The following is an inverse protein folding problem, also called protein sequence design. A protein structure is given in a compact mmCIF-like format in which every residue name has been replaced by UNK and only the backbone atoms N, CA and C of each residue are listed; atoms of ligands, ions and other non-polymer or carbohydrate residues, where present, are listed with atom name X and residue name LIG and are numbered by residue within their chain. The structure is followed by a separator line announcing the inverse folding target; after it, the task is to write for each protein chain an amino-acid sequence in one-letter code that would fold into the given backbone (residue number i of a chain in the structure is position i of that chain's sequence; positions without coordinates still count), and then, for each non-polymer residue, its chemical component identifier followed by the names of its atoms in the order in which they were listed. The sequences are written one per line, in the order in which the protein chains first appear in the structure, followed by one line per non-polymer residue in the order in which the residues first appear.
data_IF_307147518443
#
_entry.id   IF_307147518443
#
_cell.length_a   1.000
_cell.length_b   1.000
_cell.length_c   1.000
_cell.angle_alpha   90.00
_cell.angle_beta   90.00
_cell.angle_gamma   90.00
#
_symmetry.space_group_name_H-M   'P 1'
#
loop_
_entity.id
_entity.type
_entity.pdbx_description
1 polymer ?
#
# COMPACT_ATOMS: atom_id res chain seq x y z
N UNK A 1 -6.56 1.24 22.53
CA UNK A 1 -5.86 0.80 23.62
C UNK A 1 -6.97 1.48 24.92
N UNK A 2 -7.34 2.34 24.74
CA UNK A 2 -8.88 2.80 25.50
C UNK A 2 -9.47 2.44 26.02
N UNK A 3 -9.97 1.27 24.99
CA UNK A 3 -11.25 0.35 25.34
C UNK A 3 -10.32 -0.97 25.66
N UNK A 4 -9.42 -1.23 25.70
CA UNK A 4 -8.87 -2.64 26.27
C UNK A 4 -8.47 -2.90 27.98
N UNK A 5 -9.87 -2.51 28.23
CA UNK A 5 -9.98 -2.95 29.80
C UNK A 5 -10.83 -4.50 30.00
N UNK A 6 -10.40 -4.96 31.02
CA UNK A 6 -10.72 -6.37 31.23
C UNK A 6 -12.03 -6.04 32.03
N UNK A 7 -12.71 -7.14 32.39
CA UNK A 7 -14.12 -7.06 32.71
C UNK A 7 -14.06 -6.61 34.52
N UNK A 8 -12.93 -6.63 34.87
CA UNK A 8 -13.02 -5.96 36.78
C UNK A 8 -12.66 -4.23 36.29
N UNK A 9 -12.57 -3.90 35.11
CA UNK A 9 -12.08 -2.51 34.86
C UNK A 9 -10.86 -1.92 35.24
N UNK A 10 -9.68 -2.98 34.89
CA UNK A 10 -8.45 -2.79 35.21
C UNK A 10 -7.95 -2.95 33.69
N UNK A 11 -6.60 -1.93 33.26
CA UNK A 11 -6.26 -2.43 32.12
C UNK A 11 -5.77 -3.43 31.84
N UNK A 12 -6.03 -3.55 30.08
CA UNK A 12 -5.70 -5.23 29.37
C UNK A 12 -3.64 -4.87 29.77
N UNK A 13 -3.63 -6.29 30.28
CA UNK A 13 -2.00 -6.29 30.30
C UNK A 13 -1.55 -7.15 28.77
N UNK A 14 -1.25 -7.09 27.83
CA UNK A 14 -0.69 -7.35 25.97
C UNK A 14 0.71 -7.83 26.66
N UNK A 15 0.87 -9.28 26.28
CA UNK A 15 1.96 -9.66 26.82
C UNK A 15 3.27 -10.07 25.22
N UNK A 16 2.01 -9.93 23.84
CA UNK A 16 2.90 -9.96 22.82
C UNK A 16 1.70 -8.68 21.68
N UNK A 17 2.52 -8.20 20.94
CA UNK A 17 1.78 -7.11 20.17
C UNK A 17 1.54 -8.04 18.45
N UNK A 18 0.75 -7.93 18.05
CA UNK A 18 0.78 -8.47 16.29
C UNK A 18 0.14 -7.38 16.08
N UNK A 19 0.53 -6.61 15.04
CA UNK A 19 0.56 -5.72 14.23
C UNK A 19 0.57 -5.57 13.20
N UNK A 20 0.31 -4.55 12.46
CA UNK A 20 -0.39 -4.34 10.61
C UNK A 20 0.12 -2.77 10.85
N UNK A 21 1.27 -2.51 10.33
CA UNK A 21 1.72 -0.84 9.63
C UNK A 21 2.30 -0.57 10.65
N UNK A 22 2.30 -1.12 12.05
CA UNK A 22 3.97 -0.22 12.94
C UNK A 22 2.81 0.66 13.76
N UNK A 23 1.24 1.21 13.71
CA UNK A 23 0.81 2.23 14.67
C UNK A 23 0.33 2.14 15.84
N UNK A 24 0.11 0.53 16.66
CA UNK A 24 0.37 0.30 17.78
C UNK A 24 1.24 -0.41 18.30
N UNK A 25 2.37 -0.07 17.55
CA UNK A 25 3.86 -0.52 17.79
C UNK A 25 4.19 0.73 18.15
N UNK A 26 4.24 1.70 17.79
CA UNK A 26 4.72 3.44 17.87
C UNK A 26 3.87 3.91 18.60
N UNK A 27 2.60 3.93 18.88
CA UNK A 27 1.58 4.37 19.96
C UNK A 27 2.03 3.73 21.26
N UNK A 28 2.19 1.90 21.09
CA UNK A 28 2.51 2.00 23.05
C UNK A 28 4.02 2.33 23.36
N UNK A 29 4.68 2.56 22.43
CA UNK A 29 6.50 2.59 22.57
C UNK A 29 6.34 4.43 23.11
N UNK A 30 5.47 5.48 22.48
CA UNK A 30 5.49 6.61 22.55
C UNK A 30 4.33 6.95 23.64
N UNK A 31 3.50 6.44 23.93
CA UNK A 31 2.48 6.92 25.11
C UNK A 31 2.09 6.04 25.84
N UNK A 32 2.44 4.72 25.86
CA UNK A 32 2.43 3.85 27.16
C UNK A 32 3.68 3.05 27.22
N UNK A 33 4.90 3.23 27.63
CA UNK A 33 6.48 2.79 27.81
C UNK A 33 5.94 1.87 28.76
N UNK A 34 5.16 2.21 29.85
CA UNK A 34 5.22 1.19 30.84
C UNK A 34 4.77 -0.07 30.75
N UNK A 35 3.98 -0.34 29.83
CA UNK A 35 3.72 -1.45 28.63
C UNK A 35 4.72 -2.06 28.40
N UNK A 36 5.85 -2.16 27.81
CA UNK A 36 6.90 -2.55 27.02
C UNK A 36 7.58 -3.70 28.33
N UNK A 37 7.74 -3.48 29.21
CA UNK A 37 7.74 -4.38 30.25
C UNK A 37 7.48 -5.30 30.35
N UNK A 38 6.18 -5.78 29.96
CA UNK A 38 5.70 -6.97 30.08
C UNK A 38 5.50 -7.24 28.84
N UNK A 39 5.44 -6.72 27.44
CA UNK A 39 6.01 -7.23 26.18
C UNK A 39 6.83 -7.93 25.94
N UNK A 40 6.80 -9.26 25.69
CA UNK A 40 7.95 -10.15 25.54
C UNK A 40 8.32 -10.07 23.54
N UNK A 41 7.04 -9.86 22.37
CA UNK A 41 7.63 -9.10 21.69
C UNK A 41 6.58 -8.87 20.78
N UNK A 42 6.73 -8.68 19.50
CA UNK A 42 6.20 -8.05 18.13
C UNK A 42 6.29 -8.99 17.02
N UNK A 43 5.12 -9.04 16.62
CA UNK A 43 4.80 -9.28 15.62
C UNK A 43 4.09 -8.54 14.33
N UNK A 44 4.84 -8.30 13.06
CA UNK A 44 4.63 -7.22 12.04
C UNK A 44 4.03 -8.44 10.79
N UNK A 45 3.21 -7.59 10.25
CA UNK A 45 2.39 -8.67 9.03
C UNK A 45 3.02 -7.66 8.19
N UNK A 46 3.24 -6.64 7.89
CA UNK A 46 3.36 -5.55 6.73
C UNK A 46 4.67 -4.54 6.13
N UNK A 47 4.89 -4.42 5.10
CA UNK A 47 6.17 -3.89 4.83
C UNK A 47 6.68 -2.54 4.90
N UNK A 48 5.13 -1.56 5.31
CA UNK A 48 5.14 -0.56 6.22
C UNK A 48 5.27 -0.75 7.67
N UNK A 49 5.46 -1.15 8.45
CA UNK A 49 5.65 -1.96 9.80
C UNK A 49 6.89 -2.13 9.93
N UNK A 50 7.60 -3.14 8.64
CA UNK A 50 8.62 -3.16 9.07
C UNK A 50 9.58 -2.36 8.82
N UNK A 51 9.20 -1.42 7.77
CA UNK A 51 10.19 -0.03 7.23
C UNK A 51 10.43 0.68 8.84
N UNK A 52 9.10 0.88 9.47
CA UNK A 52 9.14 1.87 10.80
C UNK A 52 9.80 1.09 11.81
N UNK A 53 9.72 -0.46 12.08
CA UNK A 53 10.46 -1.33 13.03
C UNK A 53 12.04 -0.96 12.90
N UNK A 54 12.35 -0.92 11.52
CA UNK A 54 14.11 -1.19 10.86
C UNK A 54 14.36 1.02 11.51
N UNK A 55 13.73 1.74 11.08
CA UNK A 55 14.16 3.25 11.80
C UNK A 55 13.73 3.11 13.16
N UNK A 56 12.87 2.59 13.36
CA UNK A 56 13.08 2.62 15.34
C UNK A 56 14.30 2.19 15.92
N UNK A 57 14.66 0.67 15.18
CA UNK A 57 15.91 -0.20 15.87
C UNK A 57 17.07 0.72 15.36
N UNK A 58 17.53 1.51 14.28
CA UNK A 58 18.18 2.24 13.75
C UNK A 58 18.18 3.49 14.81
N UNK A 59 16.93 4.08 15.45
CA UNK A 59 17.01 4.98 16.09
C UNK A 59 17.15 4.94 17.59
N UNK A 60 17.31 3.26 18.23
CA UNK A 60 17.24 2.99 19.20
C UNK A 60 15.85 3.07 19.98
N UNK A 61 14.92 3.87 19.88
CA UNK A 61 13.86 3.52 19.99
C UNK A 61 12.78 1.99 20.45
N UNK A 62 13.50 1.33 19.05
CA UNK A 62 12.27 0.02 19.62
C UNK A 62 13.25 -0.70 20.69
N UNK A 63 12.19 -1.22 21.71
CA UNK A 63 12.66 -1.77 23.17
C UNK A 63 12.32 -2.79 23.50
N UNK A 64 11.67 -3.44 22.41
CA UNK A 64 11.21 -4.93 22.80
C UNK A 64 11.83 -5.78 20.87
N UNK A 65 12.00 -7.34 21.09
CA UNK A 65 12.32 -8.01 19.61
C UNK A 65 11.26 -7.40 19.12
N UNK A 66 11.27 -7.64 17.72
CA UNK A 66 10.25 -7.76 16.79
C UNK A 66 10.58 -8.55 15.41
N UNK A 67 9.65 -9.42 14.90
CA UNK A 67 9.30 -10.09 14.32
C UNK A 67 8.91 -10.00 13.03
N UNK A 68 9.83 -9.84 11.70
CA UNK A 68 8.87 -9.35 10.75
C UNK A 68 8.85 -10.61 9.94
N UNK A 69 7.47 -10.86 9.78
CA UNK A 69 6.56 -12.20 9.11
C UNK A 69 6.04 -11.46 7.77
N UNK A 70 6.66 -10.38 7.41
CA UNK A 70 5.66 -10.05 6.32
C UNK A 70 6.59 -10.41 5.08
N UNK A 71 8.31 -10.35 5.60
CA UNK A 71 9.28 -11.06 4.22
C UNK A 71 9.24 -12.53 4.54
N UNK A 72 8.64 -13.04 5.20
CA UNK A 72 8.78 -14.58 4.89
C UNK A 72 8.45 -14.84 3.36
N UNK A 73 8.88 -16.29 3.01
CA UNK A 73 8.10 -16.30 1.71
C UNK A 73 6.79 -16.91 1.21
N UNK A 74 6.02 -17.64 2.67
CA UNK A 74 4.99 -18.12 2.61
C UNK A 74 3.60 -16.70 3.05
N UNK A 75 4.33 -15.35 3.50
CA UNK A 75 3.31 -14.32 3.55
C UNK A 75 3.68 -13.56 2.28
N UNK A 76 4.83 -12.48 2.17
CA UNK A 76 5.12 -11.75 1.18
C UNK A 76 4.51 -12.57 -0.04
N UNK A 77 4.89 -13.19 -0.63
CA UNK A 77 4.60 -13.79 -1.72
C UNK A 77 3.26 -14.71 -2.20
N UNK A 78 2.47 -14.91 -1.19
CA UNK A 78 1.11 -15.12 -0.95
C UNK A 78 -0.02 -13.95 -1.15
N UNK A 79 0.11 -13.58 0.37
CA UNK A 79 -0.78 -12.60 1.20
C UNK A 79 -0.85 -11.14 -0.05
N UNK A 80 0.23 -10.69 0.17
CA UNK A 80 0.66 -9.57 -0.47
C UNK A 80 -0.14 -9.38 -1.90
N UNK A 81 0.65 -10.48 -2.44
CA UNK A 81 -0.16 -10.65 -4.22
C UNK A 81 -1.15 -11.42 -4.01
N UNK A 82 -1.71 -12.37 -3.42
CA UNK A 82 -2.67 -13.03 -4.41
C UNK A 82 -3.78 -12.76 -2.97
N UNK A 83 -3.95 -12.14 -2.21
CA UNK A 83 -4.39 -11.70 -1.11
C UNK A 83 -5.48 -10.16 -2.03
N UNK A 84 -4.43 -9.33 -2.41
CA UNK A 84 -4.92 -8.04 -2.98
C UNK A 84 -5.27 -8.65 -4.70
N UNK A 85 -5.10 -9.89 -5.00
CA UNK A 85 -5.72 -9.88 -6.29
C UNK A 85 -7.26 -10.41 -6.06
N UNK A 86 -7.63 -11.05 -5.01
CA UNK A 86 -8.69 -11.63 -5.08
C UNK A 86 -9.40 -10.20 -3.97
N UNK A 87 -9.29 -9.59 -3.53
CA UNK A 87 -9.69 -7.85 -2.96
C UNK A 87 -10.06 -7.37 -3.52
N UNK A 88 -9.08 -6.85 -4.36
CA UNK A 88 -9.49 -5.23 -5.41
C UNK A 88 -10.55 -5.44 -6.30
N UNK A 89 -10.50 -6.34 -7.23
CA UNK A 89 -11.85 -6.12 -8.45
C UNK A 89 -13.41 -6.27 -7.49
N UNK A 90 -13.14 -7.02 -6.12
CA UNK A 90 -14.40 -7.51 -5.39
C UNK A 90 -14.79 -6.22 -4.62
N UNK A 91 -13.73 -5.31 -4.04
CA UNK A 91 -14.05 -4.01 -3.71
C UNK A 91 -14.22 -3.27 -4.45
N UNK A 92 -14.13 -2.97 -5.89
CA UNK A 92 -13.91 -2.04 -6.48
C UNK A 92 -15.63 -2.43 -7.34
N UNK A 93 -16.26 -3.41 -7.87
CA UNK A 93 -17.27 -3.49 -8.16
C UNK A 93 -18.54 -3.02 -6.77
N UNK A 94 -17.75 -4.04 -5.77
CA UNK A 94 -19.10 -3.55 -4.75
C UNK A 94 -19.01 -2.45 -4.06
N UNK A 95 -18.05 -1.44 -4.68
CA UNK A 95 -18.37 0.10 -4.14
C UNK A 95 -18.83 1.11 -5.09
N UNK A 96 -18.58 0.94 -6.71
CA UNK A 96 -18.78 1.53 -7.54
C UNK A 96 -20.07 1.11 -8.68
N UNK A 97 -20.29 -0.37 -8.42
CA UNK A 97 -21.54 -0.97 -9.53
C UNK A 97 -20.29 -1.06 -11.20
N UNK A 98 -18.93 -0.72 -11.02
CA UNK A 98 -18.16 -0.43 -12.23
C UNK A 98 -18.65 -1.58 -13.38
N UNK A 99 -18.50 -1.82 -14.30
CA UNK A 99 -18.08 -2.86 -15.64
C UNK A 99 -16.91 -2.28 -15.77
N UNK A 100 -15.86 -3.43 -15.45
CA UNK A 100 -14.35 -3.26 -15.92
C UNK A 100 -13.70 -3.65 -16.69
N UNK A 101 -14.54 -4.32 -17.68
CA UNK A 101 -14.01 -4.81 -18.96
C UNK A 101 -13.99 -3.64 -20.45
N UNK A 102 -12.72 -3.65 -20.78
CA UNK A 102 -12.73 -2.61 -21.81
C UNK A 102 -11.74 -1.24 -21.04
N UNK A 103 -12.04 -0.76 -19.89
CA UNK A 103 -12.00 0.37 -19.67
C UNK A 103 -10.47 0.14 -18.99
N UNK A 104 -9.99 1.68 -19.15
CA UNK A 104 -8.17 1.66 -18.72
C UNK A 104 -8.07 1.95 -17.24
N UNK A 105 -7.10 0.82 -16.90
CA UNK A 105 -6.84 1.20 -15.31
C UNK A 105 -5.23 1.75 -15.37
N UNK A 106 -4.34 2.56 -14.05
CA UNK A 106 -3.37 2.74 -13.74
C UNK A 106 -2.97 1.97 -12.51
N UNK A 107 -2.27 1.26 -12.22
CA UNK A 107 -2.09 0.78 -10.81
C UNK A 107 -0.53 1.42 -10.72
N UNK A 108 -0.35 2.01 -10.10
CA UNK A 108 1.24 3.24 -9.07
C UNK A 108 1.73 2.00 -8.25
N UNK A 109 2.72 1.49 -8.67
CA UNK A 109 3.48 0.30 -8.14
C UNK A 109 3.34 -0.57 -8.48
N UNK A 110 4.58 -1.42 -8.76
CA UNK A 110 4.36 -3.05 -9.25
C UNK A 110 5.54 -3.73 -8.16
N UNK A 111 5.45 -3.41 -7.01
CA UNK A 111 5.50 -4.43 -5.66
C UNK A 111 4.78 -5.99 -5.94
N UNK A 112 4.83 -6.61 -4.92
CA UNK A 112 3.71 -7.47 -4.71
C UNK A 112 2.23 -7.24 -5.08
N UNK A 113 2.24 -6.15 -3.97
CA UNK A 113 0.40 -5.94 -4.22
C UNK A 113 0.39 -4.85 -5.26
N UNK A 114 1.09 -4.72 -6.00
CA UNK A 114 0.72 -4.20 -7.48
C UNK A 114 0.80 -5.14 -8.64
N UNK A 115 1.88 -6.27 -8.60
CA UNK A 115 1.80 -7.33 -9.55
C UNK A 115 0.09 -8.09 -8.80
N UNK A 116 -0.18 -8.40 -7.67
CA UNK A 116 -1.38 -8.84 -7.36
C UNK A 116 -3.02 -7.93 -8.27
N UNK A 117 -2.61 -6.41 -7.93
CA UNK A 117 -3.59 -5.69 -8.50
C UNK A 117 -3.91 -6.03 -10.02
N UNK A 118 -2.22 -5.37 -10.30
CA UNK A 118 -2.28 -5.79 -12.12
C UNK A 118 -3.19 -6.64 -12.90
N UNK A 119 -2.54 -7.80 -12.24
CA UNK A 119 -2.64 -9.12 -12.78
C UNK A 119 -4.62 -9.62 -12.54
N UNK A 120 -5.15 -8.39 -11.23
CA UNK A 120 -6.50 -9.10 -11.14
C UNK A 120 -7.28 -8.23 -11.94
N UNK A 121 -6.94 -6.78 -12.17
CA UNK A 121 -7.24 -6.05 -13.25
C UNK A 121 -7.54 -6.79 -14.56
N UNK A 122 -6.16 -6.92 -15.23
CA UNK A 122 -6.25 -7.82 -16.63
C UNK A 122 -7.18 -8.93 -16.78
N UNK A 123 -6.84 -9.54 -15.55
CA UNK A 123 -8.09 -10.57 -15.74
C UNK A 123 -9.31 -10.43 -16.15
N UNK A 124 -10.12 -9.14 -15.30
CA UNK A 124 -10.99 -8.35 -15.55
C UNK A 124 -11.25 -8.04 -16.94
N UNK A 125 -10.17 -8.26 -17.61
CA UNK A 125 -10.04 -7.32 -19.29
C UNK A 125 -10.06 -5.88 -19.20
N UNK A 126 -9.30 -5.23 -17.79
CA UNK A 126 -8.98 -3.92 -17.88
C UNK A 126 -8.02 -3.85 -18.99
N UNK A 127 -7.75 -2.83 -19.50
CA UNK A 127 -5.98 -2.32 -19.94
C UNK A 127 -5.49 -1.68 -18.74
N UNK A 128 -4.38 -2.19 -18.81
CA UNK A 128 -3.76 -1.79 -17.64
C UNK A 128 -2.41 -1.34 -17.68
N UNK A 129 -1.98 0.40 -17.28
CA UNK A 129 -1.06 0.80 -17.73
C UNK A 129 -0.17 0.64 -15.97
N UNK A 130 1.09 0.41 -15.80
CA UNK A 130 1.73 0.36 -15.05
C UNK A 130 3.13 1.72 -14.32
N UNK A 131 3.03 2.71 -13.50
CA UNK A 131 3.50 3.32 -13.31
C UNK A 131 5.05 3.08 -11.80
N UNK A 132 6.05 2.89 -12.21
CA UNK A 132 6.97 2.15 -11.11
C UNK A 132 8.53 2.64 -11.11
N UNK A 133 9.02 3.52 -9.67
CA UNK A 133 9.83 3.49 -9.52
C UNK A 133 11.28 2.86 -9.75
N UNK A 134 11.05 1.66 -9.39
CA UNK A 134 12.09 0.96 -9.05
C UNK A 134 12.56 0.06 -10.38
N UNK A 135 13.36 0.28 -11.23
CA UNK A 135 13.71 -0.38 -12.35
C UNK A 135 13.69 -2.10 -12.76
N UNK A 136 13.83 -2.43 -11.96
CA UNK A 136 13.78 -4.09 -11.29
C UNK A 136 12.56 -4.28 -11.48
N UNK A 137 11.33 -4.05 -10.81
CA UNK A 137 10.09 -4.02 -10.69
C UNK A 137 9.21 -3.35 -12.10
N UNK A 138 9.84 -2.34 -12.42
CA UNK A 138 9.39 -1.55 -13.99
C UNK A 138 9.55 -2.67 -15.23
N UNK A 139 11.13 -3.69 -14.92
CA UNK A 139 11.04 -4.47 -15.66
C UNK A 139 10.04 -5.50 -15.96
N UNK A 140 10.14 -5.89 -14.52
CA UNK A 140 9.08 -7.29 -14.60
C UNK A 140 7.99 -7.00 -15.15
N UNK A 141 7.35 -5.72 -14.89
CA UNK A 141 5.82 -5.55 -15.27
C UNK A 141 5.86 -5.80 -16.96
N UNK A 142 6.76 -5.29 -17.51
CA UNK A 142 7.05 -5.44 -19.11
C UNK A 142 7.16 -6.74 -19.37
N UNK A 143 7.57 -7.49 -18.91
CA UNK A 143 7.91 -9.22 -19.00
C UNK A 143 6.50 -9.53 -18.79
N UNK A 144 5.77 -8.68 -18.01
CA UNK A 144 4.85 -9.45 -17.73
C UNK A 144 3.56 -9.19 -18.44
N UNK A 145 4.07 -8.67 -19.90
CA UNK A 145 3.44 -7.79 -20.52
C UNK A 145 2.55 -6.94 -20.46
N UNK A 146 2.82 -5.90 -19.42
CA UNK A 146 1.90 -4.57 -19.12
C UNK A 146 3.15 -3.45 -19.55
N UNK A 147 2.44 -2.43 -20.33
CA UNK A 147 3.06 -1.00 -20.65
C UNK A 147 3.37 -0.08 -19.11
N UNK A 148 4.34 -0.20 -19.27
CA UNK A 148 5.25 0.95 -17.80
C UNK A 148 5.27 2.59 -18.57
N UNK A 149 4.26 2.98 -17.62
CA UNK A 149 3.93 4.82 -18.25
C UNK A 149 4.99 5.65 -17.00
N UNK A 150 5.48 6.81 -17.50
CA UNK A 150 5.51 7.86 -16.41
C UNK A 150 4.04 9.18 -16.61
N UNK A 151 3.45 9.23 -15.28
CA UNK A 151 2.63 10.49 -15.15
C UNK A 151 3.29 11.51 -15.54
N UNK A 152 4.46 11.64 -15.44
CA UNK A 152 5.71 13.15 -15.80
C UNK A 152 6.20 12.51 -16.95
N UNK A 153 6.39 13.94 -17.46
CA UNK A 153 6.97 14.14 -18.75
C UNK A 153 8.67 13.34 -18.83
N UNK A 154 9.43 12.59 -19.61
CA UNK A 154 10.28 12.79 -19.44
C UNK A 154 11.00 11.48 -17.98
N UNK A 155 9.57 11.02 -17.22
CA UNK A 155 10.19 10.58 -15.73
C UNK A 155 10.41 11.75 -15.03
N UNK A 156 10.72 12.89 -15.23
CA UNK A 156 10.95 13.91 -13.85
C UNK A 156 9.74 14.47 -13.37
N UNK A 157 9.64 13.98 -11.91
CA UNK A 157 8.36 15.06 -10.96
C UNK A 157 8.68 16.51 -11.60
N UNK A 158 8.11 17.52 -11.83
CA UNK A 158 8.32 18.45 -11.83
C UNK A 158 7.50 19.37 -10.79
N UNK A 159 8.22 20.46 -10.53
CA UNK A 159 7.59 21.37 -9.40
C UNK A 159 6.64 21.94 -9.60
N UNK A 160 5.09 22.18 -8.67
CA UNK A 160 4.11 22.68 -8.86
C UNK A 160 3.09 21.87 -10.11
N UNK A 161 3.50 20.39 -10.46
CA UNK A 161 2.77 19.55 -11.65
C UNK A 161 3.08 20.37 -13.26
N UNK A 162 4.31 20.98 -12.88
CA UNK A 162 5.09 21.15 -14.50
C UNK A 162 5.55 19.83 -15.01
N UNK A 163 5.37 19.35 -15.91
CA UNK A 163 5.97 18.18 -16.76
C UNK A 163 4.80 17.11 -16.69
N UNK A 164 3.32 17.49 -16.01
CA UNK A 164 2.43 16.04 -15.78
C UNK A 164 1.55 15.81 -16.85
N UNK A 165 2.09 14.50 -17.52
CA UNK A 165 1.31 14.18 -18.77
C UNK A 165 -0.25 13.80 -18.49
N UNK A 166 -0.78 15.36 -18.93
CA UNK A 166 -2.59 15.41 -18.80
C UNK A 166 -3.36 14.34 -19.55
N UNK A 167 -3.06 14.04 -20.88
CA UNK A 167 -3.33 13.39 -21.69
C UNK A 167 -3.23 12.24 -21.81
N UNK A 168 -2.51 11.81 -20.95
CA UNK A 168 -2.07 10.18 -20.44
C UNK A 168 -2.98 9.90 -19.16
N UNK A 169 -3.42 10.69 -18.41
CA UNK A 169 -4.29 10.63 -17.08
C UNK A 169 -5.55 10.73 -17.34
N UNK A 170 -5.78 11.78 -18.17
CA UNK A 170 -7.55 11.60 -18.76
C UNK A 170 -8.05 10.68 -19.42
N UNK A 171 -7.19 9.67 -19.64
CA UNK A 171 -7.52 8.25 -20.61
C UNK A 171 -8.07 7.15 -19.14
N UNK A 172 -7.76 7.43 -18.28
CA UNK A 172 -8.01 6.10 -17.29
C UNK A 172 -9.34 6.71 -16.24
N UNK A 173 -9.70 5.30 -16.21
CA UNK A 173 -11.40 5.29 -15.84
C UNK A 173 -11.28 4.68 -14.42
N UNK A 174 -10.02 4.07 -13.68
CA UNK A 174 -9.69 3.71 -12.60
C UNK A 174 -8.08 3.86 -12.38
N UNK A 175 -7.90 4.51 -11.65
CA UNK A 175 -6.35 4.07 -10.69
C UNK A 175 -6.12 3.86 -9.47
N UNK A 176 -5.39 3.02 -9.13
CA UNK A 176 -5.14 2.44 -7.88
C UNK A 176 -3.99 2.55 -7.05
N UNK A 177 -3.52 2.94 -6.36
CA UNK A 177 -2.21 2.84 -5.46
C UNK A 177 -1.93 1.88 -4.74
N UNK A 178 -0.96 1.14 -5.04
CA UNK A 178 -0.10 0.06 -4.20
C UNK A 178 1.02 0.41 -3.58
N UNK A 179 1.38 1.55 -3.00
CA UNK A 179 3.01 1.21 -3.04
C UNK A 179 3.45 1.12 -1.30
N UNK A 180 2.44 1.61 -0.43
CA UNK A 180 2.77 2.19 0.82
C UNK A 180 3.77 3.17 0.79
N UNK A 181 3.76 3.96 0.23
CA UNK A 181 4.72 4.98 0.01
C UNK A 181 3.36 6.55 0.25
N UNK A 182 3.62 7.59 1.04
CA UNK A 182 2.83 8.62 0.76
C UNK A 182 3.30 10.03 -0.42
N UNK A 183 2.03 10.49 -0.81
CA UNK A 183 1.87 11.43 -1.94
C UNK A 183 2.20 10.87 -3.43
N UNK A 184 2.36 9.33 -3.36
CA UNK A 184 2.40 9.07 -5.34
C UNK A 184 1.61 9.33 -6.02
N UNK A 185 0.43 9.29 -5.21
CA UNK A 185 -0.69 10.25 -6.16
C UNK A 185 -1.17 11.57 -5.89
N UNK A 186 -0.49 12.84 -6.73
CA UNK A 186 -0.69 14.21 -6.30
C UNK A 186 -1.65 14.84 -6.27
N UNK A 187 -2.02 16.13 -5.77
CA UNK A 187 -3.27 16.60 -6.21
C UNK A 187 -2.89 17.25 -7.66
N UNK A 188 -2.31 17.64 -8.34
CA UNK A 188 -2.23 17.68 -10.04
C UNK A 188 -1.97 16.54 -10.67
N UNK A 189 -1.88 15.08 -10.60
CA UNK A 189 -2.49 14.21 -10.60
C UNK A 189 -3.82 14.12 -11.00
N UNK A 190 -4.35 14.04 -9.27
CA UNK A 190 -5.89 14.14 -9.20
C UNK A 190 -6.70 14.85 -9.94
N UNK A 191 -5.87 16.39 -10.11
CA UNK A 191 -6.82 17.49 -11.47
C UNK A 191 -6.87 17.18 -12.32
N UNK A 192 -6.02 16.11 -13.18
CA UNK A 192 -5.99 16.01 -14.51
C UNK A 192 -7.04 14.59 -14.80
N UNK A 193 -7.26 13.29 -13.88
CA UNK A 193 -7.69 12.90 -13.92
C UNK A 193 -9.16 13.17 -14.93
N UNK A 194 -9.73 12.74 -15.39
CA UNK A 194 -11.22 12.57 -16.19
C UNK A 194 -12.45 12.26 -15.06
N UNK A 195 -13.14 13.50 -15.11
CA UNK A 195 -14.69 13.37 -14.11
C UNK A 195 -15.10 11.57 -14.62
N UNK A 196 -15.40 10.88 -13.59
CA UNK A 196 -15.99 10.08 -13.17
C UNK A 196 -15.14 9.15 -12.85
N UNK A 197 -13.44 9.17 -13.35
CA UNK A 197 -12.37 8.55 -12.93
C UNK A 197 -12.45 7.43 -11.65
N UNK A 198 -12.36 6.80 -11.13
CA UNK A 198 -12.48 5.93 -9.85
C UNK A 198 -10.69 5.44 -8.85
N UNK A 199 -10.72 6.32 -8.16
CA UNK A 199 -9.84 6.00 -7.32
C UNK A 199 -9.29 5.61 -6.29
N UNK A 200 -9.07 4.50 -6.00
CA UNK A 200 -8.54 3.49 -4.92
C UNK A 200 -7.59 3.53 -4.57
N UNK A 201 -7.19 3.16 -2.96
CA UNK A 201 -5.70 2.71 -2.31
C UNK A 201 -6.14 1.19 -2.13
N UNK A 202 -5.09 0.19 -2.39
CA UNK A 202 -5.14 -1.01 -1.61
C UNK A 202 -3.63 -0.86 -0.70
N UNK A 203 -2.76 -0.07 -0.51
CA UNK A 203 -1.53 0.39 -0.19
C UNK A 203 -1.72 0.88 1.28
N UNK A 204 -0.83 0.42 2.52
CA UNK A 204 -0.95 1.01 3.59
C UNK A 204 -1.91 2.25 4.13
N UNK A 205 -0.96 3.44 3.70
CA UNK A 205 -1.26 4.36 3.84
C UNK A 205 -2.48 5.51 3.87
N UNK A 206 -3.15 6.25 4.26
CA UNK A 206 -4.47 6.74 3.04
C UNK A 206 -3.58 8.52 3.04
N UNK A 207 -2.51 8.64 2.56
CA UNK A 207 -1.99 9.49 1.91
C UNK A 207 -0.47 9.60 0.68
N UNK A 208 -1.41 8.21 0.17
CA UNK A 208 -0.61 7.37 -0.93
C UNK A 208 -1.19 8.12 -2.73
#
# INVERSE_FOLDING_TARGET
LDQTINKDGKPWEANLILDDGGDLTLKVHKEYPEMLSKIHGISEETTTGVKRLKEMLESGELKVPAINVNDSITKSKNDNKYGCRHGLDDAIKRGTDMLLSGKKALVIGYGDVGKGSADSLNQQKMIVDITEIDPICAMQACFDGFSVVSAYENGNVGQDGMNLDKKLLEKYDLVVTTTGNINVLDKYMLDALKSGCVVCNIGHFDSE
#
